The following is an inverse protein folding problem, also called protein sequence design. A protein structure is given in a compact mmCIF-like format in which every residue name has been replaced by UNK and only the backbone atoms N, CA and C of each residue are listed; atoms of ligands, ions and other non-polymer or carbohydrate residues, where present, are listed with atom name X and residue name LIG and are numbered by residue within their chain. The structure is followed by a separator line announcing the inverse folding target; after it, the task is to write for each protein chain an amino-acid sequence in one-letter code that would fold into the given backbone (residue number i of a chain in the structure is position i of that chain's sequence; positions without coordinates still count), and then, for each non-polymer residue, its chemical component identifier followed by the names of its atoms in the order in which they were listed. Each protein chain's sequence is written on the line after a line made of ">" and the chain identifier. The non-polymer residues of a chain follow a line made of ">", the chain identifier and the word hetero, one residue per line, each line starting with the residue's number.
data_IF_069283388886
#
_entry.id   IF_069283388886
#
_cell.length_a   1.000
_cell.length_b   1.000
_cell.length_c   1.000
_cell.angle_alpha   90.00
_cell.angle_beta   90.00
_cell.angle_gamma   90.00
#
_symmetry.space_group_name_H-M   'P 1'
#
loop_
_entity.id
_entity.type
_entity.pdbx_description
1 polymer ?
#
# COMPACT_ATOMS: atom_id res chain seq x y z
N UNK A 1 -36.53 28.64 -6.87
CA UNK A 1 -34.88 28.12 -7.61
C UNK A 1 -34.76 26.38 -6.96
N UNK A 2 -34.35 25.83 -6.96
CA UNK A 2 -34.04 24.39 -6.29
C UNK A 2 -33.04 24.02 -6.95
N UNK A 3 -32.09 24.16 -6.39
CA UNK A 3 -30.40 23.39 -6.41
C UNK A 3 -30.52 21.97 -6.60
N UNK A 4 -30.12 21.17 -6.75
CA UNK A 4 -30.14 19.78 -6.88
C UNK A 4 -28.41 19.54 -6.82
N UNK A 5 -28.41 19.25 -5.48
CA UNK A 5 -27.36 19.44 -5.15
C UNK A 5 -27.08 17.54 -5.41
N UNK A 6 -26.26 17.40 -6.32
CA UNK A 6 -26.11 16.07 -6.90
C UNK A 6 -24.64 15.80 -6.67
N UNK A 7 -25.06 15.24 -4.69
CA UNK A 7 -23.57 14.05 -3.96
C UNK A 7 -23.15 13.01 -5.54
N UNK A 8 -22.10 13.06 -6.22
CA UNK A 8 -21.09 12.43 -6.72
C UNK A 8 -20.68 11.06 -5.74
N UNK A 9 -21.31 9.82 -5.47
CA UNK A 9 -20.55 8.81 -4.93
C UNK A 9 -19.33 8.41 -6.19
N UNK A 10 -18.48 8.70 -5.94
CA UNK A 10 -17.42 7.84 -6.41
C UNK A 10 -17.56 6.61 -6.17
N UNK A 11 -17.98 5.70 -7.12
CA UNK A 11 -17.52 3.93 -6.59
C UNK A 11 -16.28 3.91 -7.27
N UNK A 12 -15.82 3.12 -6.04
CA UNK A 12 -14.29 3.00 -5.70
C UNK A 12 -14.69 1.15 -7.11
N UNK A 13 -14.14 1.38 -7.73
CA UNK A 13 -13.64 0.10 -8.61
C UNK A 13 -12.57 -0.76 -7.90
N UNK A 14 -12.89 -1.72 -7.45
CA UNK A 14 -12.13 -2.78 -6.63
C UNK A 14 -11.82 -3.68 -8.49
N UNK A 15 -10.45 -3.30 -8.68
CA UNK A 15 -9.99 -4.07 -9.73
C UNK A 15 -9.12 -5.37 -9.37
N UNK A 16 -9.46 -6.28 -9.23
CA UNK A 16 -9.18 -7.93 -8.95
C UNK A 16 -8.72 -8.57 -10.44
N UNK A 17 -7.02 -7.94 -10.51
CA UNK A 17 -6.50 -8.98 -11.57
C UNK A 17 -5.55 -10.30 -11.58
N UNK A 18 -6.48 -11.19 -11.97
CA UNK A 18 -5.38 -12.50 -12.24
C UNK A 18 -4.27 -12.67 -12.82
N UNK A 19 -3.05 -12.99 -12.61
CA UNK A 19 -1.52 -12.89 -13.40
C UNK A 19 -1.97 -13.66 -14.60
N UNK A 20 -1.41 -13.49 -15.45
CA UNK A 20 -1.45 -14.05 -16.85
C UNK A 20 -2.57 -13.47 -17.76
N UNK A 21 -1.95 -12.15 -18.64
CA UNK A 21 -3.08 -11.67 -19.67
C UNK A 21 -2.21 -9.87 -19.67
N UNK A 22 -1.75 -9.74 -20.93
CA UNK A 22 -1.80 -8.17 -21.17
C UNK A 22 -3.19 -7.63 -21.42
N UNK A 23 -3.74 -6.81 -20.54
CA UNK A 23 -4.66 -5.97 -20.64
C UNK A 23 -4.32 -4.56 -21.08
N UNK A 24 -4.73 -4.06 -22.44
CA UNK A 24 -4.84 -2.85 -22.80
C UNK A 24 -6.31 -2.29 -22.31
N UNK A 25 -5.87 -1.12 -22.01
CA UNK A 25 -6.90 0.15 -21.22
C UNK A 25 -7.15 0.79 -22.45
N UNK A 26 -8.27 1.25 -22.67
CA UNK A 26 -8.89 2.55 -23.40
C UNK A 26 -8.22 3.87 -22.59
N UNK A 27 -7.71 4.45 -22.80
CA UNK A 27 -7.08 6.03 -22.41
C UNK A 27 -8.27 6.84 -21.83
N UNK A 28 -8.64 7.04 -21.10
CA UNK A 28 -9.63 8.00 -20.48
C UNK A 28 -8.32 9.08 -19.01
N UNK A 29 -8.19 10.19 -19.60
CA UNK A 29 -7.31 10.94 -18.77
C UNK A 29 -5.74 10.38 -17.80
N UNK A 30 -5.10 11.39 -18.94
CA UNK A 30 -3.49 10.37 -18.13
C UNK A 30 -3.33 10.92 -16.36
N UNK A 31 -3.54 10.11 -15.77
CA UNK A 31 -3.02 9.91 -14.49
C UNK A 31 -2.19 8.68 -14.72
N UNK A 32 -0.76 8.97 -14.80
CA UNK A 32 1.17 8.64 -15.03
C UNK A 32 0.62 7.83 -13.70
N UNK A 33 0.14 6.49 -13.59
CA UNK A 33 0.50 5.77 -12.13
C UNK A 33 2.09 5.45 -12.46
N UNK A 34 2.73 6.18 -12.08
CA UNK A 34 4.41 5.66 -11.80
C UNK A 34 4.18 4.11 -10.50
N UNK A 35 4.74 3.30 -11.38
CA UNK A 35 4.63 2.38 -10.42
C UNK A 35 5.40 2.60 -8.88
N UNK A 36 5.12 2.12 -7.95
CA UNK A 36 5.70 1.80 -6.38
C UNK A 36 7.48 1.77 -6.86
N UNK A 37 8.15 2.38 -6.61
CA UNK A 37 9.45 2.50 -6.35
C UNK A 37 9.96 1.34 -5.62
N UNK A 38 10.76 0.29 -6.85
CA UNK A 38 11.23 -0.81 -6.77
C UNK A 38 12.66 -0.61 -6.16
N UNK A 39 12.44 -1.52 -4.83
CA UNK A 39 13.89 -1.47 -4.06
C UNK A 39 14.70 -2.81 -4.95
N UNK A 40 15.96 -1.94 -5.58
CA UNK A 40 17.22 -2.63 -6.13
C UNK A 40 16.70 -3.50 -7.24
N UNK A 41 17.24 -3.95 -8.18
CA UNK A 41 16.41 -4.92 -9.51
C UNK A 41 16.29 -6.15 -9.21
N UNK A 42 15.48 -6.45 -8.78
CA UNK A 42 14.17 -7.36 -8.88
C UNK A 42 13.95 -7.33 -9.88
N UNK A 43 14.33 -7.90 -11.24
CA UNK A 43 13.74 -8.76 -12.28
C UNK A 43 12.27 -8.31 -11.92
N UNK A 44 11.07 -8.03 -12.71
CA UNK A 44 10.30 -8.39 -12.54
C UNK A 44 9.73 -9.97 -12.68
N UNK A 45 9.10 -10.56 -11.35
CA UNK A 45 8.76 -12.12 -11.73
C UNK A 45 7.40 -11.86 -12.08
N UNK A 46 7.01 -12.06 -13.59
CA UNK A 46 5.98 -11.79 -13.71
C UNK A 46 4.82 -10.58 -13.45
N UNK A 47 4.93 -9.46 -14.34
CA UNK A 47 4.93 -8.29 -14.97
C UNK A 47 3.42 -7.79 -14.59
N UNK A 48 2.99 -7.57 -13.34
CA UNK A 48 1.26 -6.74 -13.14
C UNK A 48 1.82 -6.54 -11.77
N UNK A 49 1.37 -5.21 -10.87
CA UNK A 49 0.74 -5.25 -9.84
C UNK A 49 -0.37 -4.99 -9.69
N UNK A 50 -0.99 -5.94 -9.02
CA UNK A 50 -2.26 -5.53 -8.61
C UNK A 50 -2.50 -4.83 -7.53
N UNK A 51 -3.44 -3.64 -7.19
CA UNK A 51 -3.90 -2.83 -6.25
C UNK A 51 -5.47 -3.20 -5.78
N UNK A 52 -5.31 -3.93 -4.41
CA UNK A 52 -6.85 -4.72 -4.22
C UNK A 52 -8.17 -3.33 -3.69
N UNK A 53 -7.17 -2.40 -3.05
CA UNK A 53 -8.12 -0.89 -2.94
C UNK A 53 -7.12 0.36 -2.60
N UNK A 54 -6.79 1.16 -3.26
CA UNK A 54 -6.14 2.79 -2.97
C UNK A 54 -6.72 3.41 -3.17
N UNK A 55 -6.38 4.72 -2.64
CA UNK A 55 -7.06 6.28 -3.17
C UNK A 55 -6.56 7.27 -4.15
N UNK A 56 -5.73 6.34 -5.14
CA UNK A 56 -4.84 7.17 -6.23
C UNK A 56 -3.89 7.95 -5.26
N UNK A 57 -3.80 9.35 -6.33
CA UNK A 57 -2.63 10.07 -5.84
C UNK A 57 -3.55 11.41 -5.75
N UNK A 58 -2.85 12.26 -4.44
CA UNK A 58 -3.16 13.15 -4.49
C UNK A 58 -2.37 14.58 -4.97
N UNK A 59 -2.98 15.79 -5.34
CA UNK A 59 -2.08 16.69 -6.10
C UNK A 59 -1.12 17.60 -4.92
N UNK A 60 -0.02 17.64 -5.56
CA UNK A 60 0.78 18.64 -4.38
C UNK A 60 -0.37 19.59 -3.87
N UNK A 61 0.12 20.46 -2.89
CA UNK A 61 -0.57 21.72 -2.36
C UNK A 61 -1.74 22.00 -2.90
N UNK A 62 -3.07 20.98 -2.55
CA UNK A 62 -4.12 20.86 -2.57
C UNK A 62 -4.76 20.68 -0.84
N UNK A 63 -5.47 21.32 0.07
CA UNK A 63 -6.32 20.64 1.13
C UNK A 63 -7.43 20.05 0.50
N UNK A 64 -7.28 19.26 0.17
CA UNK A 64 -8.00 17.64 -0.46
C UNK A 64 -7.37 16.08 0.30
N UNK A 65 -8.64 15.38 0.49
CA UNK A 65 -8.87 14.41 1.21
C UNK A 65 -9.43 13.25 0.07
N UNK A 66 -8.66 12.44 0.25
CA UNK A 66 -8.95 10.89 -1.11
C UNK A 66 -9.08 9.73 -0.06
N UNK A 67 -10.44 8.55 -0.13
CA UNK A 67 -10.54 7.77 0.61
C UNK A 67 -10.78 6.27 -0.25
N UNK A 68 -10.36 5.38 0.28
CA UNK A 68 -11.01 4.08 -0.80
C UNK A 68 -11.05 3.02 1.30
N UNK A 69 -12.34 2.24 0.39
CA UNK A 69 -12.55 1.51 1.65
C UNK A 69 -13.27 -0.06 0.94
N UNK A 70 -13.19 -1.02 1.43
CA UNK A 70 -13.89 -2.23 1.05
C UNK A 70 -13.77 -3.25 2.37
N UNK A 71 -14.97 -4.31 2.53
CA UNK A 71 -15.52 -4.76 3.47
C UNK A 71 -14.69 -6.20 3.26
N UNK A 72 -14.35 -6.85 2.62
CA UNK A 72 -13.70 -7.55 1.79
C UNK A 72 -12.63 -7.40 0.78
N UNK A 73 -11.71 -7.93 0.75
CA UNK A 73 -10.72 -8.15 -0.74
C UNK A 73 -9.39 -9.62 -0.30
N UNK A 74 -9.54 -9.67 -1.68
CA UNK A 74 -8.35 -10.80 -1.84
C UNK A 74 -7.90 -11.07 -3.68
N UNK A 75 -7.16 -11.93 -3.60
CA UNK A 75 -6.62 -13.02 -4.33
C UNK A 75 -7.02 -14.21 -4.24
N UNK A 76 -7.44 -14.65 -5.30
CA UNK A 76 -7.82 -16.63 -4.85
C UNK A 76 -6.48 -17.31 -4.23
N UNK A 77 -6.69 -17.95 -3.50
CA UNK A 77 -5.24 -18.84 -2.46
C UNK A 77 -3.95 -18.21 -2.54
N UNK A 78 -4.47 -17.22 -2.25
CA UNK A 78 -2.69 -15.83 -2.01
C UNK A 78 -3.18 -14.89 -1.32
N UNK A 79 -4.01 -14.16 -0.60
CA UNK A 79 -4.13 -13.04 0.36
C UNK A 79 -5.87 -12.88 0.29
N UNK A 80 -6.21 -12.94 1.39
CA UNK A 80 -7.47 -12.00 2.10
C UNK A 80 -7.26 -11.67 3.00
N UNK A 81 -8.14 -10.50 3.12
CA UNK A 81 -8.12 -9.28 3.88
C UNK A 81 -9.79 -8.58 4.63
N UNK A 82 -10.38 -8.14 5.25
CA UNK A 82 -11.28 -7.80 6.27
C UNK A 82 -10.88 -6.31 6.79
N UNK A 83 -12.12 -5.38 6.20
CA UNK A 83 -12.02 -3.88 6.81
C UNK A 83 -10.97 -3.30 5.98
N UNK A 84 -11.03 -3.11 4.98
CA UNK A 84 -9.77 -2.44 3.74
C UNK A 84 -10.42 -0.99 4.01
N UNK A 85 -9.25 -0.04 4.83
CA UNK A 85 -9.46 1.40 4.63
C UNK A 85 -7.91 1.63 3.78
N UNK A 86 -7.91 2.90 2.93
CA UNK A 86 -6.79 4.03 2.67
C UNK A 86 -7.35 5.13 2.63
N UNK A 87 -6.57 5.74 3.34
CA UNK A 87 -6.99 7.61 3.21
C UNK A 87 -5.61 8.49 3.03
N UNK A 88 -5.89 8.88 2.10
CA UNK A 88 -4.71 10.09 1.87
C UNK A 88 -5.12 11.72 1.85
N UNK A 89 -5.04 12.18 2.71
CA UNK A 89 -4.66 13.82 2.91
C UNK A 89 -3.68 14.53 2.76
N UNK A 90 -3.95 16.14 2.02
CA UNK A 90 -3.31 16.85 1.80
C UNK A 90 -3.72 18.33 2.67
N UNK A 91 -2.60 18.88 2.92
CA UNK A 91 -2.51 20.31 4.13
C UNK A 91 -1.74 21.12 3.20
N UNK A 92 -1.71 22.13 3.36
CA UNK A 92 -0.58 23.04 2.21
C UNK A 92 0.91 22.79 2.78
N UNK A 93 1.15 22.03 3.80
CA UNK A 93 2.17 21.94 4.75
C UNK A 93 2.50 20.82 5.10
N UNK A 94 1.50 19.91 5.19
CA UNK A 94 1.86 18.42 5.56
C UNK A 94 0.76 17.42 4.44
N UNK A 95 1.64 16.64 4.26
CA UNK A 95 0.83 15.16 3.69
C UNK A 95 0.65 14.14 4.88
N UNK A 96 -0.37 13.57 4.99
CA UNK A 96 -0.47 12.03 5.41
C UNK A 96 -1.08 11.14 4.46
N UNK A 97 -0.84 10.13 4.79
CA UNK A 97 -1.18 8.58 3.42
C UNK A 97 -1.48 7.40 4.95
N UNK A 98 -2.35 6.38 5.31
CA UNK A 98 -2.53 6.01 6.02
C UNK A 98 -3.29 4.56 5.01
N UNK A 99 -2.99 3.32 5.15
CA UNK A 99 -3.39 1.91 4.88
C UNK A 99 -3.67 1.10 5.82
N UNK A 100 -4.47 0.36 5.83
CA UNK A 100 -5.04 -0.75 6.95
C UNK A 100 -5.74 -1.64 6.51
N UNK A 101 -5.87 -2.98 6.99
CA UNK A 101 -6.67 -4.04 6.66
C UNK A 101 -6.62 -4.68 8.29
N UNK A 102 -8.02 -5.57 8.23
CA UNK A 102 -7.93 -6.65 9.18
C UNK A 102 -7.97 -8.24 8.40
N UNK A 103 -8.17 -9.06 9.36
CA UNK A 103 -7.83 -10.39 9.37
C UNK A 103 -7.39 -10.87 8.13
N UNK A 104 -6.21 -10.48 8.11
CA UNK A 104 -5.05 -10.66 6.70
C UNK A 104 -4.69 -12.20 7.02
N UNK A 105 -4.86 -12.88 5.84
CA UNK A 105 -4.37 -14.28 5.64
C UNK A 105 -3.75 -14.25 4.49
N UNK A 106 -2.29 -14.37 4.71
CA UNK A 106 -1.52 -14.11 3.00
C UNK A 106 -0.93 -15.80 2.88
N UNK A 107 -0.92 -16.33 1.67
CA UNK A 107 0.29 -17.41 1.54
C UNK A 107 0.94 -17.03 0.47
N UNK A 108 2.24 -17.35 0.86
CA UNK A 108 2.96 -17.36 -0.37
C UNK A 108 4.11 -18.22 -0.56
N UNK A 109 4.02 -19.48 -1.10
CA UNK A 109 5.13 -20.58 -1.72
C UNK A 109 5.29 -21.17 -0.48
N UNK A 110 3.61 -21.57 -0.12
CA UNK A 110 3.58 -22.73 0.79
C UNK A 110 4.05 -21.91 2.76
N UNK A 111 4.08 -20.94 2.69
CA UNK A 111 4.17 -20.07 3.97
C UNK A 111 2.95 -19.32 4.38
N UNK A 112 2.28 -19.59 5.01
CA UNK A 112 1.35 -18.91 5.79
C UNK A 112 1.30 -17.76 6.35
N UNK A 113 1.03 -16.64 6.23
CA UNK A 113 1.54 -15.85 7.41
C UNK A 113 -0.13 -15.09 7.07
N UNK A 114 -0.32 -15.11 8.70
CA UNK A 114 -1.78 -14.09 9.35
C UNK A 114 -1.30 -12.96 10.29
N UNK A 115 -2.19 -12.08 10.49
CA UNK A 115 -2.34 -11.12 11.06
C UNK A 115 -3.57 -10.42 11.68
N UNK A 116 -3.87 -10.39 12.68
CA UNK A 116 -5.53 -9.74 13.55
C UNK A 116 -5.67 -8.09 12.95
N UNK A 117 -4.97 -7.03 12.54
CA UNK A 117 -4.70 -5.64 12.03
C UNK A 117 -3.19 -6.10 11.58
N UNK A 118 -3.23 -4.94 10.48
CA UNK A 118 -2.08 -4.60 9.82
C UNK A 118 -2.15 -2.88 9.61
N UNK A 119 -1.49 -1.96 9.88
CA UNK A 119 -1.28 -0.57 9.45
C UNK A 119 -0.14 -0.13 8.81
N UNK A 120 -0.24 1.20 8.04
CA UNK A 120 1.03 1.27 7.86
C UNK A 120 0.60 3.14 7.46
N UNK A 121 1.65 4.11 8.28
CA UNK A 121 1.39 5.77 8.30
C UNK A 121 2.34 6.13 7.71
N UNK A 122 2.77 7.09 6.70
CA UNK A 122 3.46 8.12 6.42
C UNK A 122 2.98 9.42 6.62
N UNK A 123 3.43 10.01 6.58
CA UNK A 123 3.36 11.54 7.02
C UNK A 123 4.99 12.25 6.73
N UNK A 124 4.92 13.57 5.53
CA UNK A 124 5.53 14.06 4.97
C UNK A 124 5.00 15.78 5.45
N UNK A 125 6.11 16.75 5.61
CA UNK A 125 6.21 17.47 5.87
C UNK A 125 7.70 18.59 5.40
N UNK A 126 7.62 19.91 4.96
CA UNK A 126 8.48 19.94 3.79
C UNK A 126 9.64 19.64 4.46
N UNK A 127 11.10 18.93 3.70
CA UNK A 127 12.31 18.72 4.61
C UNK A 127 12.07 17.09 5.00
N UNK A 128 11.31 16.66 5.98
CA UNK A 128 10.79 15.70 6.41
C UNK A 128 9.88 14.29 6.57
N UNK A 129 9.99 13.31 5.73
CA UNK A 129 9.12 12.15 6.41
C UNK A 129 8.75 11.55 7.17
N UNK A 130 8.30 10.93 7.81
CA UNK A 130 8.33 9.91 8.69
C UNK A 130 6.81 8.97 8.81
N UNK A 131 7.37 7.25 9.01
CA UNK A 131 6.76 6.20 8.66
C UNK A 131 6.74 5.64 10.37
N UNK A 132 5.53 4.84 10.26
CA UNK A 132 5.02 4.10 11.28
C UNK A 132 4.23 2.45 10.62
N UNK A 133 4.14 1.43 11.48
CA UNK A 133 3.19 0.60 11.08
C UNK A 133 2.96 0.00 12.55
N UNK A 134 1.58 -0.85 12.59
CA UNK A 134 1.11 -1.31 13.45
C UNK A 134 0.45 -2.49 12.95
N UNK A 135 1.22 -3.83 13.28
CA UNK A 135 0.99 -5.17 12.87
C UNK A 135 0.48 -6.06 14.68
N UNK A 136 -1.06 -6.24 14.94
CA UNK A 136 -1.10 -7.59 15.61
C UNK A 136 -1.52 -8.73 15.60
N UNK A 137 -1.44 -9.48 16.23
CA UNK A 137 -1.41 -10.99 16.04
C UNK A 137 -0.54 -11.70 15.13
N UNK A 138 0.32 -11.15 14.66
CA UNK A 138 1.14 -11.65 13.74
C UNK A 138 1.45 -13.07 13.80
N UNK A 139 1.47 -13.92 12.88
CA UNK A 139 1.90 -15.30 12.86
C UNK A 139 2.55 -15.69 11.61
N UNK A 140 3.26 -16.43 11.49
CA UNK A 140 4.01 -17.53 9.74
C UNK A 140 4.29 -18.87 10.48
N UNK A 141 3.15 -19.69 9.96
CA UNK A 141 2.79 -21.26 10.17
C UNK A 141 2.36 -21.66 11.07
N UNK A 142 1.31 -20.72 11.76
CA UNK A 142 0.73 -20.50 13.07
C UNK A 142 1.99 -20.28 14.34
N UNK A 143 2.99 -19.93 13.83
CA UNK A 143 3.67 -19.72 15.50
C UNK A 143 3.76 -17.47 15.43
N UNK A 144 3.59 -17.50 16.63
CA UNK A 144 3.22 -16.17 16.83
C UNK A 144 4.82 -15.35 16.58
N UNK A 145 4.65 -14.59 15.90
CA UNK A 145 6.06 -13.70 15.74
C UNK A 145 5.92 -12.16 16.65
N UNK A 146 6.86 -12.01 16.99
CA UNK A 146 7.13 -10.51 18.06
C UNK A 146 7.90 -9.77 17.06
N UNK A 147 6.73 -8.88 16.68
CA UNK A 147 7.01 -7.38 16.08
C UNK A 147 7.64 -6.19 17.03
N UNK A 148 8.45 -5.79 16.40
CA UNK A 148 9.32 -5.00 17.35
C UNK A 148 8.79 -3.84 17.23
N UNK A 149 8.35 -2.93 16.59
CA UNK A 149 8.10 -2.09 16.04
C UNK A 149 9.09 -1.23 15.07
N UNK A 150 10.48 -1.85 15.38
CA UNK A 150 11.70 -0.81 14.28
C UNK A 150 11.48 -1.28 13.33
N UNK A 151 11.87 -0.36 12.13
CA UNK A 151 12.13 -0.36 11.15
C UNK A 151 12.75 -1.06 10.09
N UNK A 152 12.25 -1.63 9.12
CA UNK A 152 12.72 -2.90 7.97
C UNK A 152 13.47 -4.18 9.42
N UNK A 153 12.16 -4.68 10.05
CA UNK A 153 12.35 -5.37 10.72
C UNK A 153 12.48 -7.05 10.09
N UNK A 154 13.24 -7.70 9.48
CA UNK A 154 13.24 -9.30 8.63
C UNK A 154 13.01 -10.21 8.98
N UNK A 155 12.45 -11.22 8.55
CA UNK A 155 12.14 -12.24 9.14
C UNK A 155 12.32 -13.07 7.99
N UNK A 156 12.95 -14.56 7.91
CA UNK A 156 13.24 -15.25 7.00
C UNK A 156 12.19 -16.11 6.97
N UNK A 157 11.82 -16.72 5.33
CA UNK A 157 11.03 -17.64 5.27
C UNK A 157 11.85 -18.23 4.08
N UNK A 158 11.33 -19.97 3.82
CA UNK A 158 11.99 -20.68 2.82
C UNK A 158 11.59 -19.80 1.42
N UNK A 159 12.51 -19.57 1.09
CA UNK A 159 12.75 -19.13 -0.24
C UNK A 159 12.35 -17.43 -0.68
N UNK A 160 12.58 -16.92 1.30
CA UNK A 160 12.17 -15.58 0.74
C UNK A 160 12.78 -14.51 2.06
N UNK A 161 12.33 -13.44 2.34
CA UNK A 161 12.02 -12.95 3.76
C UNK A 161 10.47 -12.05 3.60
N UNK A 162 10.27 -12.22 4.75
CA UNK A 162 8.98 -11.32 5.12
C UNK A 162 9.72 -9.66 6.24
N UNK A 163 9.42 -8.39 5.57
CA UNK A 163 9.78 -7.25 5.86
C UNK A 163 8.79 -6.71 7.09
N UNK A 164 8.82 -6.26 8.09
CA UNK A 164 7.82 -5.40 9.04
C UNK A 164 8.38 -4.38 9.18
N UNK A 165 7.22 -3.27 8.87
CA UNK A 165 7.53 -1.92 9.08
C UNK A 165 8.48 -1.20 8.00
N UNK A 166 8.53 -1.61 6.81
CA UNK A 166 9.41 -1.41 5.62
C UNK A 166 9.14 -0.10 5.53
N UNK A 167 10.36 0.62 5.37
CA UNK A 167 10.76 2.39 5.42
C UNK A 167 11.66 2.13 4.43
N UNK A 168 11.42 3.02 3.17
CA UNK A 168 12.33 3.26 1.88
C UNK A 168 11.91 4.99 2.35
N UNK A 169 13.31 5.48 1.91
CA UNK A 169 13.01 6.65 1.48
C UNK A 169 13.98 7.03 0.18
N UNK A 170 12.93 7.74 -0.59
CA UNK A 170 13.47 8.03 -2.42
C UNK A 170 14.18 8.88 -2.35
N UNK A 171 14.99 9.27 -3.56
CA UNK A 171 15.87 10.52 -3.99
C UNK A 171 15.17 11.84 -4.05
N UNK A 172 14.04 11.35 -4.41
CA UNK A 172 13.41 12.89 -4.01
C UNK A 172 12.41 13.04 -2.94
N UNK A 173 12.70 13.03 -1.51
CA UNK A 173 12.10 12.79 -0.38
C UNK A 173 10.83 12.08 -0.02
N UNK A 174 10.57 11.40 -1.11
CA UNK A 174 9.09 10.23 -0.88
C UNK A 174 9.51 9.58 0.41
N UNK A 175 8.40 9.58 0.96
CA UNK A 175 8.56 7.85 1.99
C UNK A 175 7.74 6.97 1.72
N UNK A 176 8.21 5.85 1.56
CA UNK A 176 7.13 4.91 0.98
C UNK A 176 7.27 3.69 2.44
N UNK A 177 6.36 3.50 3.23
CA UNK A 177 5.98 2.71 4.34
C UNK A 177 5.25 0.96 3.91
N UNK A 178 5.51 0.53 4.24
CA UNK A 178 4.53 -1.31 3.79
C UNK A 178 4.95 -1.69 5.33
N UNK A 179 3.36 -2.12 5.60
CA UNK A 179 3.31 -2.56 6.99
C UNK A 179 4.28 -4.24 7.02
N UNK A 180 3.66 -4.52 6.09
CA UNK A 180 4.07 -6.11 5.97
C UNK A 180 4.81 -6.34 4.36
N UNK A 181 5.55 -6.77 3.90
CA UNK A 181 6.55 -6.76 2.92
C UNK A 181 6.55 -8.10 2.64
N UNK A 182 5.88 -9.31 1.72
CA UNK A 182 6.84 -10.49 1.81
C UNK A 182 7.41 -10.85 -0.01
N UNK A 183 8.81 -11.31 0.72
CA UNK A 183 9.07 -11.31 -0.54
C UNK A 183 9.62 -12.85 -1.06
N UNK A 184 9.23 -13.51 -1.98
CA UNK A 184 9.70 -14.68 -2.53
C UNK A 184 10.50 -15.09 -3.61
N UNK A 185 11.56 -15.41 -3.55
CA UNK A 185 12.69 -15.09 -5.16
C UNK A 185 11.86 -16.04 -6.24
N UNK A 186 11.35 -15.37 -7.77
CA UNK A 186 11.23 -16.61 -8.59
C UNK A 186 9.64 -16.19 -8.33
N UNK A 187 8.99 -16.27 -7.03
CA UNK A 187 7.46 -16.57 -7.16
C UNK A 187 6.03 -15.50 -6.55
N UNK A 188 6.99 -14.44 -5.86
CA UNK A 188 6.07 -13.38 -5.31
C UNK A 188 6.55 -11.99 -4.80
N UNK A 189 5.68 -10.72 -4.71
CA UNK A 189 6.51 -9.75 -4.14
C UNK A 189 5.01 -9.22 -3.64
N UNK A 190 4.93 -9.24 -2.58
CA UNK A 190 3.54 -9.06 -1.94
C UNK A 190 3.52 -7.50 -0.69
N UNK A 191 3.88 -6.52 -1.11
CA UNK A 191 3.19 -5.81 -0.19
C UNK A 191 1.99 -5.51 0.51
N UNK A 192 1.59 -5.45 1.94
CA UNK A 192 0.18 -5.43 2.38
C UNK A 192 0.31 -4.33 3.31
N UNK A 193 -0.87 -3.08 3.60
CA UNK A 193 -0.86 -1.81 3.80
C UNK A 193 0.06 -0.95 3.65
N UNK A 194 0.56 -0.19 2.61
CA UNK A 194 0.99 0.96 1.84
C UNK A 194 0.50 1.94 1.98
N UNK A 195 1.58 3.12 2.52
CA UNK A 195 1.42 4.11 2.15
C UNK A 195 2.48 4.92 1.98
N UNK A 196 2.48 6.05 1.64
CA UNK A 196 3.24 6.84 0.88
C UNK A 196 3.12 8.40 0.86
N UNK A 197 4.24 9.10 1.27
CA UNK A 197 4.35 10.13 1.39
C UNK A 197 5.29 11.30 0.97
N UNK A 198 5.47 12.28 0.31
CA UNK A 198 6.56 13.17 0.30
C UNK A 198 5.98 14.25 -0.31
N UNK A 199 7.49 15.27 -0.03
CA UNK A 199 7.61 16.68 -0.95
C UNK A 199 8.65 16.75 -1.37
N UNK A 200 8.89 17.39 -2.56
CA UNK A 200 10.16 17.48 -3.38
C UNK A 200 10.42 18.69 -3.84
N UNK A 201 11.23 20.06 -4.06
CA UNK A 201 11.51 20.67 -4.03
C UNK A 201 10.80 22.19 -3.97
N UNK A 202 9.99 21.98 -1.98
CA UNK A 202 8.46 22.70 -2.49
C UNK A 202 7.32 22.41 -2.25
N UNK A 203 7.11 22.03 -2.90
CA UNK A 203 5.61 21.14 -3.68
C UNK A 203 5.49 19.63 -2.95
N UNK A 204 4.65 19.58 -2.77
CA UNK A 204 3.95 18.55 -2.04
C UNK A 204 3.64 17.44 -3.11
N UNK A 205 4.49 16.05 -3.04
CA UNK A 205 4.19 14.87 -4.03
C UNK A 205 3.45 14.18 -3.70
N UNK A 206 2.53 13.37 -4.64
CA UNK A 206 1.76 12.76 -4.85
C UNK A 206 1.69 11.69 -3.35
N UNK A 207 0.24 11.54 -2.82
CA UNK A 207 0.20 10.68 -1.94
C UNK A 207 -0.63 9.21 -1.79
N UNK A 208 0.27 7.64 -1.81
CA UNK A 208 -0.69 6.83 -2.34
C UNK A 208 -0.74 6.10 -0.69
N UNK A 209 -2.04 5.62 -0.58
CA UNK A 209 -2.04 4.47 0.61
C UNK A 209 -2.82 3.15 -0.18
N UNK A 210 -1.95 1.98 -0.30
CA UNK A 210 -2.51 0.60 -0.82
C UNK A 210 -2.58 -0.32 0.03
N UNK A 211 -3.25 -1.11 -0.23
CA UNK A 211 -2.84 -2.64 0.52
C UNK A 211 -3.31 -3.72 -0.63
#
# INVERSE_FOLDING_TARGET
>A
MREKNSSRLGLAAAVVGVLGGLLVWPAVGSAQLTPPPQIGPVAPVLGATTVLAGTGTLAAGTSDALQASGVTAGIPSLLTGEVLHAVAIGYPDQIDSEASLAALALNVAGTSIGADFVMSRATAVVGSAVGTSNIDGLSINGVPILVTGDANQTIGIPGGSVVLNEQQSLPDGTLVVNALHAIVSGVADVAVASATAGFSGGSAKAVQASY
#
